data_IF_836619484777
#
_entry.id   IF_836619484777
#
_cell.length_a   1.000
_cell.length_b   1.000
_cell.length_c   1.000
_cell.angle_alpha   90.00
_cell.angle_beta   90.00
_cell.angle_gamma   90.00
#
_symmetry.space_group_name_H-M   'P 1'
#
loop_
_entity.id
_entity.type
_entity.pdbx_description
1 polymer ?
#
# COMPACT_ATOMS: atom_id res chain seq x y z
N UNK A 1 10.52 15.07 -9.83
CA UNK A 1 10.20 14.18 -8.71
C UNK A 1 10.44 12.85 -9.31
N UNK A 2 10.68 12.18 -8.40
CA UNK A 2 10.82 10.69 -8.75
C UNK A 2 9.72 10.28 -8.18
N UNK A 3 8.94 8.81 -9.19
CA UNK A 3 7.86 8.15 -8.42
C UNK A 3 7.72 7.94 -6.80
N UNK A 4 8.63 7.82 -5.97
CA UNK A 4 8.39 7.56 -4.79
C UNK A 4 7.91 9.12 -4.54
N UNK A 5 8.60 10.17 -4.32
CA UNK A 5 8.27 11.06 -4.05
C UNK A 5 7.49 11.38 -4.56
N UNK A 6 6.35 10.96 -5.50
CA UNK A 6 5.01 11.84 -6.08
C UNK A 6 4.19 11.02 -5.04
N UNK A 7 4.36 9.44 -4.56
CA UNK A 7 3.74 8.96 -3.85
C UNK A 7 3.51 9.19 -2.83
N UNK A 8 4.54 9.78 -2.25
CA UNK A 8 4.48 9.93 -0.57
C UNK A 8 3.87 11.37 -0.55
N UNK A 9 3.88 12.58 -1.62
CA UNK A 9 3.19 13.56 -1.49
C UNK A 9 2.07 13.84 -2.00
N UNK A 10 1.11 12.58 -2.37
CA UNK A 10 -0.29 12.77 -2.44
C UNK A 10 -0.78 12.11 -1.46
N UNK A 11 -0.06 11.96 -0.24
CA UNK A 11 -0.69 12.17 1.24
C UNK A 11 -0.87 13.23 1.68
N UNK A 12 -0.67 14.40 1.44
CA UNK A 12 -1.39 15.95 1.44
C UNK A 12 -2.12 15.94 0.77
N UNK A 13 -2.56 15.43 -0.28
CA UNK A 13 -3.60 15.84 -1.23
C UNK A 13 -5.16 14.70 -0.85
N UNK A 14 -4.74 13.35 -1.18
CA UNK A 14 -5.61 12.74 -0.48
C UNK A 14 -5.76 12.09 0.59
N UNK A 15 -4.59 12.05 1.57
CA UNK A 15 -4.72 11.87 3.22
C UNK A 15 -4.05 10.67 3.23
N UNK A 16 -3.62 9.92 2.25
CA UNK A 16 -2.51 8.34 1.99
C UNK A 16 -1.49 8.35 1.03
N UNK A 17 -0.95 7.83 1.43
CA UNK A 17 0.24 7.59 0.69
C UNK A 17 0.29 6.64 -0.61
N UNK A 18 1.00 7.06 -1.70
CA UNK A 18 1.16 5.27 -2.32
C UNK A 18 2.38 4.75 -2.93
N UNK A 19 2.18 3.88 -2.95
CA UNK A 19 3.67 2.99 -3.14
C UNK A 19 4.38 4.05 -4.68
N UNK A 20 5.44 3.64 -4.92
CA UNK A 20 6.04 3.79 -6.21
C UNK A 20 5.47 2.80 -7.29
N UNK A 21 5.37 1.61 -7.04
CA UNK A 21 4.87 0.57 -7.77
C UNK A 21 3.94 0.73 -8.17
N UNK A 22 2.44 1.40 -7.04
CA UNK A 22 1.15 2.48 -7.40
C UNK A 22 1.26 3.46 -8.32
N UNK A 23 2.57 4.17 -8.36
CA UNK A 23 2.55 5.59 -9.56
C UNK A 23 3.20 5.00 -10.97
N UNK A 24 4.07 4.03 -10.68
CA UNK A 24 4.79 3.43 -12.01
C UNK A 24 3.80 2.43 -13.11
N UNK A 25 2.74 1.96 -12.25
CA UNK A 25 1.68 1.29 -12.96
C UNK A 25 0.57 2.00 -13.26
N UNK A 26 0.01 3.61 -13.03
CA UNK A 26 -0.86 3.70 -13.70
C UNK A 26 0.00 4.82 -14.55
N UNK A 27 1.17 5.15 -14.92
CA UNK A 27 2.39 5.53 -15.81
C UNK A 27 2.29 4.93 -17.11
N UNK A 28 2.33 3.46 -16.69
CA UNK A 28 2.24 2.61 -17.80
C UNK A 28 0.73 1.69 -18.21
N UNK A 29 0.04 2.46 -17.70
CA UNK A 29 -1.65 2.08 -17.78
C UNK A 29 -2.19 0.20 -17.62
N UNK A 30 -0.72 0.14 -16.46
CA UNK A 30 -1.16 -1.14 -15.72
C UNK A 30 -2.03 -1.54 -14.44
N UNK A 31 -2.82 -0.70 -14.59
CA UNK A 31 -4.22 -0.60 -13.94
C UNK A 31 -5.20 -1.02 -14.23
N UNK A 32 -6.06 -1.46 -13.80
CA UNK A 32 -7.69 -1.90 -14.12
C UNK A 32 -7.99 -0.28 -13.95
N UNK A 33 -9.56 -0.60 -15.78
CA UNK A 33 -9.99 1.22 -15.80
C UNK A 33 -10.59 1.97 -14.52
N UNK A 34 -11.07 0.70 -13.85
CA UNK A 34 -11.59 1.87 -12.39
C UNK A 34 -10.75 2.00 -11.70
N UNK A 35 -9.72 1.33 -11.17
CA UNK A 35 -8.50 1.69 -10.81
C UNK A 35 -7.84 2.92 -10.99
N UNK A 36 -7.22 3.38 -12.20
CA UNK A 36 -7.09 4.30 -13.21
C UNK A 36 -7.81 5.80 -13.29
N UNK A 37 -9.22 5.75 -13.15
CA UNK A 37 -10.19 6.50 -13.14
C UNK A 37 -9.96 7.09 -11.59
N UNK A 38 -10.23 6.36 -10.52
CA UNK A 38 -9.91 6.61 -9.36
C UNK A 38 -8.19 7.38 -8.93
N UNK A 39 -7.46 7.07 -9.49
CA UNK A 39 -6.29 7.27 -9.27
C UNK A 39 -5.74 9.05 -10.29
N UNK A 40 -6.60 9.04 -11.43
CA UNK A 40 -6.58 10.58 -12.15
C UNK A 40 -6.89 11.58 -11.67
N UNK A 41 -8.01 11.84 -10.90
CA UNK A 41 -8.53 13.24 -10.19
C UNK A 41 -7.35 13.46 -9.28
N UNK A 42 -6.89 12.37 -8.50
CA UNK A 42 -5.84 13.00 -7.13
C UNK A 42 -4.54 13.10 -7.66
N UNK A 43 -3.80 12.52 -8.50
CA UNK A 43 -2.68 12.59 -9.31
C UNK A 43 -2.85 14.24 -10.44
N UNK A 44 -4.15 14.56 -10.56
CA UNK A 44 -4.28 16.00 -11.41
C UNK A 44 -3.78 17.14 -10.17
N UNK A 45 -5.01 16.58 -9.01
CA UNK A 45 -4.60 17.89 -8.42
C UNK A 45 -3.62 18.12 -8.22
N UNK A 46 -2.46 16.54 -7.22
CA UNK A 46 -1.68 17.09 -7.07
C UNK A 46 -0.67 17.69 -7.85
N UNK A 47 -0.69 17.35 -9.25
CA UNK A 47 0.18 18.01 -10.68
C UNK A 47 -0.26 19.85 -10.40
N UNK A 48 -1.32 20.09 -10.26
CA UNK A 48 -1.65 21.17 -10.52
C UNK A 48 -1.23 22.48 -9.32
N UNK A 49 -1.37 21.81 -8.38
CA UNK A 49 -0.33 22.30 -6.92
C UNK A 49 0.91 22.27 -7.02
N UNK A 50 1.28 21.32 -7.61
CA UNK A 50 3.32 20.90 -7.92
C UNK A 50 3.26 22.45 -8.60
N UNK A 51 2.96 22.89 -9.79
CA UNK A 51 3.12 23.70 -10.30
C UNK A 51 3.11 25.04 -10.22
N UNK A 52 1.88 24.93 -9.35
CA UNK A 52 1.36 26.62 -8.76
C UNK A 52 3.15 26.92 -7.59
N UNK A 53 3.75 26.14 -6.84
CA UNK A 53 4.67 25.56 -6.49
C UNK A 53 5.56 25.98 -6.65
N UNK A 54 5.96 26.41 -7.93
CA UNK A 54 7.21 26.40 -8.62
C UNK A 54 8.40 25.20 -8.54
N UNK A 55 7.34 23.86 -8.75
CA UNK A 55 8.42 22.80 -8.07
C UNK A 55 9.41 22.73 -6.79
N UNK A 56 9.18 23.72 -6.26
CA UNK A 56 10.12 23.96 -4.68
C UNK A 56 9.43 22.78 -3.68
N UNK A 57 8.55 21.53 -3.83
CA UNK A 57 7.56 21.44 -2.68
C UNK A 57 8.54 19.81 -2.33
N UNK A 58 9.70 19.55 -3.64
CA UNK A 58 10.20 18.30 -3.21
C UNK A 58 10.28 18.07 -2.25
N UNK A 59 10.90 18.70 -0.62
CA UNK A 59 11.59 18.07 0.25
C UNK A 59 10.39 18.33 1.29
N UNK A 60 9.15 18.85 1.51
CA UNK A 60 8.62 18.66 2.64
C UNK A 60 6.95 17.77 2.80
N UNK A 61 7.45 16.96 2.27
CA UNK A 61 6.36 15.88 2.37
C UNK A 61 6.27 14.66 2.90
N UNK A 62 6.41 15.31 4.51
CA UNK A 62 6.77 13.98 5.64
C UNK A 62 4.85 13.96 6.28
N UNK A 63 3.95 13.49 5.80
CA UNK A 63 2.35 13.21 6.70
C UNK A 63 3.09 12.27 6.94
N UNK A 64 2.50 11.92 8.03
CA UNK A 64 2.94 11.17 9.45
C UNK A 64 1.57 10.26 9.20
N UNK A 65 0.72 10.26 8.45
CA UNK A 65 -0.62 9.19 7.81
C UNK A 65 -0.10 8.30 7.14
N UNK A 66 0.57 7.51 7.57
CA UNK A 66 1.33 6.21 7.17
C UNK A 66 0.01 4.98 6.84
N UNK A 67 -0.36 4.92 5.54
CA UNK A 67 -1.22 3.22 5.31
C UNK A 67 -0.34 2.51 5.94
N UNK A 68 -1.35 0.85 6.78
CA UNK A 68 -1.08 -0.20 7.12
C UNK A 68 0.27 -0.60 6.18
N UNK A 69 1.42 -1.00 6.77
CA UNK A 69 2.70 -1.50 5.91
C UNK A 69 2.19 -2.88 6.00
N UNK A 70 2.91 -3.25 4.95
CA UNK A 70 2.82 -4.68 4.81
C UNK A 70 3.42 -5.37 5.31
N UNK A 71 3.05 -6.56 6.10
CA UNK A 71 3.79 -7.39 6.78
C UNK A 71 4.25 -8.66 6.11
N UNK A 72 5.52 -8.38 6.18
CA UNK A 72 6.72 -9.72 5.68
C UNK A 72 6.09 -10.84 6.33
N UNK A 73 5.95 -12.03 5.92
CA UNK A 73 5.43 -13.56 6.64
C UNK A 73 6.88 -14.35 6.65
N UNK A 74 7.95 -14.51 7.52
CA UNK A 74 9.02 -15.30 7.50
C UNK A 74 8.58 -16.62 6.57
N UNK A 75 9.91 -17.48 6.05
CA UNK A 75 9.68 -18.29 4.86
C UNK A 75 9.02 -19.38 5.92
N UNK A 76 9.66 -19.87 7.76
CA UNK A 76 9.31 -21.23 8.67
C UNK A 76 7.86 -20.33 8.73
N UNK A 77 7.04 -19.40 9.23
CA UNK A 77 5.68 -19.14 9.27
C UNK A 77 4.82 -19.38 7.79
N UNK A 78 5.15 -18.98 6.58
CA UNK A 78 4.26 -19.49 5.42
C UNK A 78 4.38 -20.80 4.98
N UNK A 79 5.52 -21.81 5.64
CA UNK A 79 5.53 -22.87 5.68
C UNK A 79 4.32 -23.96 6.52
N UNK A 80 4.55 -22.94 7.60
CA UNK A 80 3.34 -23.77 8.68
C UNK A 80 2.21 -23.32 8.33
N UNK A 81 1.89 -22.02 7.48
CA UNK A 81 0.74 -21.57 7.18
C UNK A 81 -0.14 -22.22 5.81
N UNK A 82 0.84 -22.61 5.43
CA UNK A 82 0.66 -23.86 3.56
C UNK A 82 0.36 -25.23 4.15
N UNK A 83 1.16 -26.16 5.47
CA UNK A 83 1.03 -27.03 5.59
C UNK A 83 -0.64 -27.20 6.37
N UNK A 84 -0.91 -26.16 7.36
CA UNK A 84 -2.41 -25.97 7.73
C UNK A 84 -3.60 -26.20 6.40
N UNK A 85 -3.46 -25.21 5.55
CA UNK A 85 -4.23 -24.78 4.55
C UNK A 85 -4.43 -26.20 3.67
N UNK A 86 -3.53 -26.97 3.70
CA UNK A 86 -3.42 -28.27 2.80
C UNK A 86 -4.47 -28.97 3.82
N UNK A 87 -4.65 -29.07 4.87
CA UNK A 87 -5.85 -30.27 5.91
C UNK A 87 -6.75 -29.11 6.20
N UNK A 88 -6.99 -28.14 6.30
CA UNK A 88 -7.78 -27.55 6.94
C UNK A 88 -8.07 -25.80 6.25
N UNK A 89 -8.34 -25.89 4.58
CA UNK A 89 -8.16 -24.45 3.84
C UNK A 89 -9.68 -23.39 4.44
N UNK A 90 -10.51 -24.12 5.19
CA UNK A 90 -11.57 -22.87 5.51
C UNK A 90 -11.29 -23.19 7.24
N UNK A 91 -10.76 -22.59 7.88
CA UNK A 91 -10.31 -22.43 9.60
C UNK A 91 -11.50 -22.14 9.90
N UNK A 92 -11.63 -22.48 11.06
CA UNK A 92 -12.92 -21.45 11.44
C UNK A 92 -12.07 -20.12 12.72
N UNK A 93 -12.87 -19.58 13.09
CA UNK A 93 -12.43 -18.57 13.75
C UNK A 93 -11.20 -18.66 14.73
N UNK A 94 -11.67 -19.65 15.57
CA UNK A 94 -11.03 -20.23 16.79
C UNK A 94 -9.40 -21.02 16.54
N UNK A 95 -9.64 -21.11 15.63
CA UNK A 95 -8.08 -21.91 14.58
C UNK A 95 -7.47 -20.66 14.36
N UNK A 96 -8.19 -19.97 13.33
CA UNK A 96 -6.85 -18.69 13.15
C UNK A 96 -6.35 -18.23 13.97
N UNK A 97 -7.33 -18.10 15.47
CA UNK A 97 -6.18 -17.34 16.40
C UNK A 97 -5.54 -18.29 17.23
N UNK A 98 -5.03 -19.80 17.18
CA UNK A 98 -4.24 -20.52 17.68
C UNK A 98 -2.98 -20.51 16.53
N UNK A 99 -3.50 -20.45 15.63
CA UNK A 99 -2.61 -20.40 14.23
C UNK A 99 -1.71 -19.02 14.40
N UNK A 100 -2.36 -17.94 14.74
CA UNK A 100 -1.75 -16.56 14.64
C UNK A 100 -1.41 -16.59 15.95
N UNK A 101 -1.48 -16.85 17.33
CA UNK A 101 -0.38 -17.08 18.33
C UNK A 101 0.87 -18.26 18.18
N UNK A 102 0.32 -19.35 17.51
CA UNK A 102 1.44 -20.23 17.29
C UNK A 102 2.85 -19.37 16.19
N UNK A 103 2.58 -18.85 15.43
CA UNK A 103 3.38 -18.18 14.92
C UNK A 103 3.58 -16.29 14.93
N UNK A 104 3.39 -16.13 16.04
CA UNK A 104 3.11 -14.53 16.65
C UNK A 104 2.80 -13.56 15.67
N UNK A 105 1.99 -13.61 14.92
CA UNK A 105 1.28 -12.76 13.42
C UNK A 105 0.10 -12.20 14.50
N UNK A 106 0.65 -10.71 14.17
CA UNK A 106 -0.65 -9.64 14.37
C UNK A 106 -1.88 -9.70 13.34
N UNK A 107 -3.57 -10.26 14.72
CA UNK A 107 -4.65 -10.35 13.43
C UNK A 107 -5.54 -8.60 13.52
N UNK A 108 -4.77 -7.66 12.70
CA UNK A 108 -5.65 -6.52 12.43
C UNK A 108 -5.39 -7.06 10.94
#
# INVERSE_FOLDING_TARGET
>A
FTQTNVGAALATVHGTDFSQTTICRFENLQLSFKNACKLKPILARWLEEAECSGGACGDKFSAERRRKRRTTIGLTAKEHLEEHFLKQPKPSSQEIIRIAEGLRLDRE
#
